data_IF_092560837202
#
_entry.id   IF_092560837202
#
_cell.length_a   1.000
_cell.length_b   1.000
_cell.length_c   1.000
_cell.angle_alpha   90.00
_cell.angle_beta   90.00
_cell.angle_gamma   90.00
#
_symmetry.space_group_name_H-M   'P 1'
#
loop_
_entity.id
_entity.type
_entity.pdbx_description
1 polymer ?
#
# COMPACT_ATOMS: atom_id res chain seq x y z
N UNK A 1 -17.91 19.21 -36.99
CA UNK A 1 -18.30 18.46 -36.08
C UNK A 1 -17.83 17.27 -34.97
N UNK A 2 -16.68 17.22 -35.12
CA UNK A 2 -15.78 15.79 -34.60
C UNK A 2 -15.54 16.55 -33.34
N UNK A 3 -15.21 17.25 -32.73
CA UNK A 3 -14.89 18.13 -31.44
C UNK A 3 -15.44 17.96 -30.41
N UNK A 4 -16.69 17.69 -30.46
CA UNK A 4 -17.72 18.07 -29.54
C UNK A 4 -17.90 16.39 -28.81
N UNK A 5 -18.04 15.39 -30.18
CA UNK A 5 -18.05 14.01 -29.03
C UNK A 5 -17.02 13.81 -28.69
N UNK A 6 -15.36 14.03 -28.43
CA UNK A 6 -14.52 13.75 -27.65
C UNK A 6 -14.86 14.49 -26.28
N UNK A 7 -15.33 15.19 -26.10
CA UNK A 7 -15.40 16.19 -24.90
C UNK A 7 -16.75 15.13 -24.03
N UNK A 8 -17.59 14.02 -24.32
CA UNK A 8 -17.80 13.19 -23.52
C UNK A 8 -17.64 11.99 -23.48
N UNK A 9 -15.96 11.88 -24.11
CA UNK A 9 -15.35 9.79 -23.49
C UNK A 9 -14.23 10.82 -22.57
N UNK A 10 -14.33 11.90 -22.51
CA UNK A 10 -13.34 12.54 -21.54
C UNK A 10 -13.70 12.51 -19.93
N UNK A 11 -14.66 12.67 -19.34
CA UNK A 11 -15.27 12.26 -18.63
C UNK A 11 -14.33 10.84 -18.08
N UNK A 12 -13.46 11.43 -17.23
CA UNK A 12 -12.50 10.21 -16.46
C UNK A 12 -13.08 9.12 -16.28
N UNK A 13 -13.32 7.96 -15.57
CA UNK A 13 -13.89 7.73 -14.75
C UNK A 13 -13.22 7.99 -13.39
N UNK A 14 -14.20 8.53 -12.59
CA UNK A 14 -13.85 8.59 -11.00
C UNK A 14 -13.34 7.94 -10.90
N UNK A 15 -12.33 7.79 -9.76
CA UNK A 15 -11.26 6.71 -9.52
C UNK A 15 -12.32 5.72 -8.50
N UNK A 16 -12.21 4.64 -8.70
CA UNK A 16 -13.25 3.65 -7.72
C UNK A 16 -12.71 4.68 -5.96
N UNK A 17 -13.68 4.79 -5.40
CA UNK A 17 -13.46 5.14 -3.94
C UNK A 17 -12.10 4.38 -3.50
N UNK A 18 -10.96 5.20 -3.07
CA UNK A 18 -10.27 4.68 -2.40
C UNK A 18 -10.40 3.75 -1.11
N UNK A 19 -9.46 2.60 -1.12
CA UNK A 19 -9.92 1.39 -0.37
C UNK A 19 -9.40 2.39 1.11
N UNK A 20 -10.27 2.21 1.93
CA UNK A 20 -9.86 3.36 3.20
C UNK A 20 -9.92 2.23 4.44
N UNK A 21 -8.66 2.42 4.48
CA UNK A 21 -7.18 1.69 5.44
C UNK A 21 -7.90 2.28 7.05
N UNK A 22 -8.30 1.59 7.76
CA UNK A 22 -8.07 2.05 8.83
C UNK A 22 -7.33 1.62 10.15
N UNK A 23 -6.27 1.67 10.81
CA UNK A 23 -5.55 1.52 11.59
C UNK A 23 -5.46 1.96 13.35
N UNK A 24 -6.46 0.84 14.05
CA UNK A 24 -6.65 0.82 15.73
C UNK A 24 -5.72 0.38 16.63
N UNK A 25 -6.60 0.06 17.69
CA UNK A 25 -5.58 -0.52 18.66
C UNK A 25 -5.75 -2.36 18.67
N UNK A 26 -7.06 -2.34 17.64
CA UNK A 26 -6.58 -4.13 17.71
C UNK A 26 -6.33 -4.98 16.12
N UNK A 27 -6.18 -3.53 15.23
CA UNK A 27 -5.34 -4.08 14.09
C UNK A 27 -5.34 -3.03 13.07
N UNK A 28 -5.31 -3.67 11.66
CA UNK A 28 -5.45 -3.18 10.43
C UNK A 28 -6.94 -3.21 9.74
N UNK A 29 -7.53 -2.20 9.42
CA UNK A 29 -8.76 -2.51 8.80
C UNK A 29 -8.23 -2.21 7.13
N UNK A 30 -9.34 -2.83 6.42
CA UNK A 30 -9.39 -2.27 5.15
C UNK A 30 -11.40 -2.48 4.55
N UNK A 31 -11.54 -1.31 4.25
CA UNK A 31 -13.12 -1.73 4.02
C UNK A 31 -13.16 -2.22 2.92
N UNK A 32 -14.37 -3.10 3.11
CA UNK A 32 -14.96 -3.47 2.04
C UNK A 32 -15.04 -2.22 0.74
N UNK A 33 -14.57 -2.01 -0.18
CA UNK A 33 -15.09 -1.26 -1.40
C UNK A 33 -16.25 -1.97 -2.08
N UNK A 34 -16.68 -1.26 -3.50
CA UNK A 34 -17.84 -1.18 -3.92
C UNK A 34 -18.09 -2.82 -4.36
N UNK A 35 -17.67 -3.71 -3.82
CA UNK A 35 -17.66 -5.22 -4.70
C UNK A 35 -17.12 -6.04 -2.92
N UNK A 36 -17.11 -6.18 -2.44
CA UNK A 36 -16.18 -6.95 -1.08
C UNK A 36 -16.31 -6.68 0.14
N UNK A 37 -15.61 -7.65 1.44
CA UNK A 37 -16.14 -8.18 2.28
C UNK A 37 -15.03 -7.42 2.93
N UNK A 38 -15.03 -6.75 4.35
CA UNK A 38 -14.07 -5.47 5.25
C UNK A 38 -12.86 -6.74 5.55
N UNK A 39 -12.23 -6.46 5.21
CA UNK A 39 -10.77 -7.26 5.67
C UNK A 39 -10.06 -6.73 7.13
N UNK A 40 -9.82 -7.77 7.93
CA UNK A 40 -9.22 -7.33 9.45
C UNK A 40 -7.87 -8.07 9.25
N UNK A 41 -7.07 -7.52 9.58
CA UNK A 41 -5.86 -8.05 10.37
C UNK A 41 -5.22 -7.37 11.53
N UNK A 42 -4.92 -8.44 12.29
CA UNK A 42 -4.92 -8.58 13.91
C UNK A 42 -3.34 -7.79 13.80
N UNK A 43 -3.01 -7.02 14.77
CA UNK A 43 -1.40 -6.81 15.09
C UNK A 43 0.01 -7.87 15.95
N UNK A 44 -1.03 -8.64 16.04
CA UNK A 44 -0.23 -10.01 16.05
C UNK A 44 0.36 -11.24 15.29
N UNK A 45 -0.52 -10.60 14.13
CA UNK A 45 -0.12 -11.59 12.77
C UNK A 45 0.60 -10.54 11.95
N UNK A 46 0.80 -9.66 11.91
CA UNK A 46 1.51 -8.35 11.36
C UNK A 46 2.63 -8.48 11.62
N UNK A 47 3.84 -8.90 10.77
CA UNK A 47 5.15 -9.62 10.95
C UNK A 47 6.32 -7.93 10.16
N UNK A 48 5.63 -7.72 9.15
CA UNK A 48 6.24 -6.97 9.03
C UNK A 48 5.47 -5.66 7.99
N UNK A 49 5.88 -4.42 7.84
CA UNK A 49 5.26 -3.08 7.47
C UNK A 49 6.72 -2.28 6.91
N UNK A 50 5.76 -1.91 5.54
CA UNK A 50 6.81 -1.06 4.79
C UNK A 50 6.30 -0.46 3.59
N UNK A 51 6.86 0.19 2.82
CA UNK A 51 6.67 0.95 1.30
C UNK A 51 6.75 0.22 0.34
N UNK A 52 6.45 0.12 -1.11
CA UNK A 52 7.25 -0.59 -2.04
C UNK A 52 6.44 0.14 -3.18
N UNK A 53 7.23 0.13 -4.41
CA UNK A 53 7.12 0.47 -5.48
C UNK A 53 7.65 -0.65 -6.67
N UNK A 54 6.21 -0.71 -7.02
CA UNK A 54 6.22 -2.24 -7.96
C UNK A 54 5.59 -1.82 -9.50
N UNK A 55 6.14 -2.33 -10.70
CA UNK A 55 5.61 -2.15 -12.06
C UNK A 55 4.30 -2.42 -11.62
N UNK A 56 3.33 -1.61 -12.33
CA UNK A 56 1.60 -1.57 -12.14
C UNK A 56 1.55 -3.25 -13.26
N UNK A 57 0.71 -4.00 -12.63
CA UNK A 57 0.28 -5.09 -12.99
C UNK A 57 -0.88 -5.18 -13.99
N UNK A 58 -1.47 -3.99 -14.03
CA UNK A 58 -2.33 -3.09 -15.26
C UNK A 58 -1.65 -2.38 -15.86
N UNK A 59 -1.37 -2.49 -16.73
CA UNK A 59 -0.31 -0.82 -17.52
C UNK A 59 -1.67 0.23 -17.66
N UNK A 60 -1.75 1.68 -17.52
CA UNK A 60 -2.75 2.23 -18.38
C UNK A 60 -2.54 2.47 -19.85
N UNK A 61 -3.82 2.11 -20.49
CA UNK A 61 -3.56 2.41 -21.52
C UNK A 61 -2.91 3.79 -22.24
N UNK A 62 -3.32 4.48 -21.72
CA UNK A 62 -2.53 5.85 -21.99
C UNK A 62 -1.35 6.19 -21.34
N UNK A 63 -0.95 5.58 -20.44
CA UNK A 63 0.39 5.78 -19.66
C UNK A 63 1.06 4.95 -20.18
N UNK A 64 0.92 3.92 -20.35
CA UNK A 64 1.96 2.45 -20.43
C UNK A 64 2.31 2.18 -19.49
N UNK A 65 3.28 1.33 -19.40
CA UNK A 65 4.37 1.18 -18.21
C UNK A 65 4.38 2.11 -17.21
N UNK A 66 4.17 1.80 -15.96
CA UNK A 66 4.31 3.11 -14.67
C UNK A 66 4.60 2.34 -13.38
N UNK A 67 4.97 2.73 -12.18
CA UNK A 67 5.01 2.17 -11.45
C UNK A 67 3.93 2.43 -10.11
N UNK A 68 3.83 1.63 -9.41
CA UNK A 68 2.50 1.52 -8.43
C UNK A 68 3.95 2.19 -7.02
N UNK A 69 3.40 2.62 -6.49
CA UNK A 69 3.70 2.67 -4.72
C UNK A 69 2.48 2.23 -4.53
N UNK A 70 2.57 1.55 -3.05
CA UNK A 70 1.63 0.25 -2.73
C UNK A 70 2.50 0.39 -0.80
N UNK A 71 1.59 0.98 0.39
CA UNK A 71 2.04 0.11 1.89
C UNK A 71 1.78 -1.59 1.97
N UNK A 72 2.65 -1.50 2.50
CA UNK A 72 2.20 -3.26 2.98
C UNK A 72 2.94 -3.63 4.02
N UNK A 73 1.48 -5.19 4.69
CA UNK A 73 2.04 -5.58 5.71
C UNK A 73 2.56 -7.11 4.66
N UNK A 74 3.27 -7.76 5.77
CA UNK A 74 3.47 -9.41 5.39
C UNK A 74 2.59 -10.12 7.01
N UNK A 75 1.72 -10.99 6.66
CA UNK A 75 1.36 -11.74 7.83
C UNK A 75 1.20 -13.24 7.63
N UNK A 76 0.82 -13.54 8.16
CA UNK A 76 0.62 -15.63 7.67
C UNK A 76 -0.47 -15.88 6.92
N UNK A 77 -0.03 -16.62 6.12
CA UNK A 77 -1.12 -17.34 5.37
C UNK A 77 -1.68 -18.67 5.95
N UNK A 78 -3.13 -18.97 5.79
CA UNK A 78 -3.94 -20.13 6.03
C UNK A 78 -2.75 -21.16 5.60
N UNK A 79 -2.24 -21.54 4.27
CA UNK A 79 -2.04 -22.65 3.63
C UNK A 79 -0.03 -22.70 4.11
N UNK A 80 0.33 -21.81 5.27
CA UNK A 80 1.69 -21.82 5.11
C UNK A 80 2.54 -21.22 4.52
N UNK A 81 2.97 -20.19 5.19
CA UNK A 81 4.06 -18.92 4.61
C UNK A 81 3.55 -17.48 4.86
N UNK A 82 3.72 -16.31 4.02
CA UNK A 82 3.56 -15.07 4.20
C UNK A 82 2.67 -14.30 3.32
N UNK A 83 1.70 -13.82 3.40
CA UNK A 83 1.00 -13.27 2.22
C UNK A 83 1.52 -11.78 2.49
N UNK A 84 2.00 -10.80 1.67
CA UNK A 84 2.23 -9.67 1.28
C UNK A 84 0.36 -9.07 1.29
N UNK A 85 -0.11 -8.41 1.87
CA UNK A 85 -0.88 -7.23 1.95
C UNK A 85 -0.53 -6.11 1.13
N UNK A 86 -1.06 -5.56 -0.03
CA UNK A 86 -1.08 -3.89 -0.54
C UNK A 86 -2.24 -2.80 -0.32
N UNK A 87 -1.76 -1.79 0.72
CA UNK A 87 -2.35 -0.61 0.57
C UNK A 87 -2.45 0.13 -0.39
N UNK A 88 -3.05 1.47 -0.81
CA UNK A 88 -3.10 1.89 -1.73
C UNK A 88 -2.19 3.37 -1.36
N UNK A 89 -1.59 3.62 -1.88
CA UNK A 89 0.14 4.45 -1.53
C UNK A 89 -0.94 5.82 -0.84
N UNK A 90 -1.87 6.30 -0.85
CA UNK A 90 -2.22 7.19 -0.51
C UNK A 90 -3.29 6.95 0.85
N UNK A 91 -3.21 5.90 1.44
CA UNK A 91 -4.25 5.02 2.46
C UNK A 91 -2.93 5.71 3.76
N UNK A 92 -2.00 5.97 3.84
CA UNK A 92 -1.06 6.31 4.76
C UNK A 92 -0.52 7.13 4.31
N UNK A 93 -0.10 8.43 5.73
CA UNK A 93 1.09 9.57 5.49
C UNK A 93 1.85 9.51 6.29
N UNK A 94 3.78 9.69 5.82
CA UNK A 94 4.52 8.83 6.90
C UNK A 94 4.84 9.74 7.81
N UNK A 95 4.02 11.36 7.34
CA UNK A 95 4.50 12.42 8.38
C UNK A 95 3.28 12.33 9.58
N UNK A 96 1.96 11.88 9.30
CA UNK A 96 1.13 11.80 10.29
C UNK A 96 0.65 10.63 10.24
N UNK A 97 1.35 9.19 10.91
CA UNK A 97 0.94 7.99 10.92
C UNK A 97 -0.25 7.89 11.92
N UNK A 98 -1.18 6.71 11.72
CA UNK A 98 -1.91 6.96 12.98
C UNK A 98 -1.04 6.24 14.07
N UNK A 99 -1.83 6.90 15.25
CA UNK A 99 -1.24 6.64 16.69
C UNK A 99 -0.73 5.25 17.08
N UNK A 100 -1.91 4.54 16.83
CA UNK A 100 -1.98 2.90 17.20
C UNK A 100 -1.10 2.28 16.18
N UNK A 101 -0.47 2.45 15.33
CA UNK A 101 0.58 1.99 14.26
C UNK A 101 1.94 2.35 14.93
N UNK A 102 2.02 3.48 15.72
CA UNK A 102 3.31 3.84 15.78
C UNK A 102 3.70 3.20 17.85
N UNK A 103 2.57 3.03 18.37
CA UNK A 103 2.25 2.13 19.55
C UNK A 103 2.28 0.55 18.91
N UNK A 104 2.43 0.02 18.04
CA UNK A 104 2.25 -0.91 17.78
C UNK A 104 3.57 -1.87 16.99
N UNK A 105 4.56 -1.12 16.31
CA UNK A 105 5.36 -1.35 15.62
C UNK A 105 6.58 -0.34 16.20
N UNK A 106 7.24 -0.82 17.41
CA UNK A 106 8.37 -0.18 18.02
C UNK A 106 9.56 -0.46 17.25
N UNK A 107 10.33 0.95 16.76
CA UNK A 107 11.38 0.80 16.12
C UNK A 107 11.19 0.90 14.77
N UNK A 108 9.67 1.34 14.41
CA UNK A 108 9.37 1.80 13.07
C UNK A 108 10.76 3.12 12.14
N UNK A 109 11.15 2.36 11.53
CA UNK A 109 12.09 3.43 10.72
C UNK A 109 11.20 4.57 9.80
N UNK A 110 10.68 5.60 9.88
CA UNK A 110 9.98 6.31 9.64
C UNK A 110 10.98 7.27 8.15
N UNK A 111 12.59 6.93 8.49
CA UNK A 111 13.11 7.12 7.64
C UNK A 111 13.15 6.53 5.64
N UNK A 112 12.73 5.18 6.75
CA UNK A 112 13.29 4.45 5.10
C UNK A 112 11.71 4.61 4.84
N UNK A 113 10.21 5.20 5.49
CA UNK A 113 8.92 5.06 4.79
C UNK A 113 9.02 6.47 3.92
N UNK A 114 9.74 7.74 4.25
CA UNK A 114 9.92 8.57 3.57
C UNK A 114 10.63 8.72 2.52
N UNK A 115 11.36 7.73 2.57
CA UNK A 115 12.30 7.99 1.14
C UNK A 115 11.66 6.63 0.43
N UNK A 116 10.83 5.96 0.50
CA UNK A 116 10.01 4.81 -0.21
C UNK A 116 8.91 5.59 -1.12
N UNK A 117 7.65 7.04 -0.15
CA UNK A 117 6.89 7.68 -0.39
C UNK A 117 7.59 8.82 -1.62
N UNK A 118 8.79 9.30 -1.13
CA UNK A 118 9.70 10.44 -2.14
C UNK A 118 9.67 9.75 -3.25
N UNK A 119 10.57 8.72 -3.06
CA UNK A 119 10.94 7.51 -4.71
C UNK A 119 9.60 7.24 -5.65
N UNK A 120 8.49 7.15 -4.85
CA UNK A 120 7.35 7.05 -5.79
C UNK A 120 6.73 8.42 -6.11
N UNK A 121 7.30 9.51 -5.58
CA UNK A 121 7.01 11.04 -5.88
C UNK A 121 7.30 11.39 -6.92
N UNK A 122 8.86 10.49 -7.37
CA UNK A 122 9.64 10.57 -8.46
C UNK A 122 9.99 9.81 -9.41
N UNK A 123 9.44 8.46 -9.40
CA UNK A 123 9.36 7.65 -10.25
C UNK A 123 8.85 8.33 -11.87
N UNK A 124 8.07 9.33 -12.25
CA UNK A 124 8.05 9.42 -13.68
C UNK A 124 9.02 10.02 -13.61
N UNK A 125 10.08 10.73 -13.25
CA UNK A 125 11.22 11.55 -13.67
C UNK A 125 12.16 11.04 -13.95
N UNK A 126 12.37 9.52 -13.19
CA UNK A 126 14.00 8.94 -12.89
C UNK A 126 14.24 7.59 -14.19
N UNK A 127 13.30 7.32 -14.38
CA UNK A 127 12.75 5.85 -15.18
C UNK A 127 12.18 4.87 -14.48
N UNK A 128 11.87 3.61 -14.86
CA UNK A 128 11.11 2.90 -14.16
C UNK A 128 12.14 1.69 -13.29
N UNK A 129 12.22 2.00 -11.62
CA UNK A 129 12.71 1.09 -11.05
C UNK A 129 12.20 0.88 -9.79
N UNK A 130 11.62 -0.44 -9.85
CA UNK A 130 11.23 -0.96 -8.49
C UNK A 130 12.18 -0.50 -7.28
N UNK A 131 11.36 -0.81 -5.99
CA UNK A 131 12.05 -0.52 -4.90
C UNK A 131 11.17 -1.24 -3.41
N UNK A 132 11.71 -1.51 -2.27
CA UNK A 132 10.86 -2.19 -1.30
C UNK A 132 11.77 -1.10 -0.28
N UNK A 133 10.86 -1.05 0.37
CA UNK A 133 11.33 0.09 1.90
C UNK A 133 11.11 -0.64 2.94
N UNK A 134 11.33 -1.75 3.87
CA UNK A 134 11.08 -2.18 4.86
C UNK A 134 11.15 -1.26 6.11
N UNK A 135 10.28 -1.39 6.87
CA UNK A 135 10.57 -0.10 7.91
C UNK A 135 10.55 -0.66 9.10
N UNK A 136 9.66 -1.91 9.47
CA UNK A 136 9.79 -2.37 10.54
C UNK A 136 9.41 -4.04 10.40
N UNK A 137 10.20 -4.98 11.08
CA UNK A 137 9.82 -6.21 11.55
C UNK A 137 9.60 -6.81 12.62
N UNK A 138 8.84 -8.32 12.82
CA UNK A 138 8.85 -8.55 14.70
C UNK A 138 10.16 -9.09 14.50
N UNK A 139 10.86 -8.64 15.99
CA UNK A 139 11.68 -9.60 16.15
C UNK A 139 11.36 -11.11 16.86
N UNK A 140 10.08 -11.31 16.73
CA UNK A 140 9.83 -12.58 16.71
C UNK A 140 10.32 -13.42 15.51
N UNK A 141 11.85 -13.58 15.86
CA UNK A 141 12.58 -15.19 15.94
C UNK A 141 12.47 -15.99 16.82
N UNK A 142 11.01 -16.90 16.54
CA UNK A 142 10.68 -17.62 17.58
C UNK A 142 8.89 -17.92 16.72
N UNK A 143 8.34 -19.59 16.40
CA UNK A 143 8.88 -20.51 16.83
C UNK A 143 8.66 -21.43 15.91
N UNK A 144 9.41 -22.27 14.76
CA UNK A 144 8.91 -23.19 14.25
C UNK A 144 9.81 -24.60 15.03
N UNK A 145 9.09 -25.39 15.77
CA UNK A 145 9.28 -27.02 16.36
C UNK A 145 10.25 -27.41 15.06
#
# INVERSE_FOLDING_TARGET
MWSRLKRLCTRRPAPPPASRVRVDDAGIWRDAGAAGVAEFWPWANVREFGFRLLLAGFPDPWSGDYLEGSWFIRVPSDGGGMLAVDFDADALDPDHLPPALLRRLPGLDLAALRQGVAAARRAPRDGLREGEWLAWRSDATDAAP
#
